data_IF_126412802022
#
_entry.id   IF_126412802022
#
_cell.length_a   1.000
_cell.length_b   1.000
_cell.length_c   1.000
_cell.angle_alpha   90.00
_cell.angle_beta   90.00
_cell.angle_gamma   90.00
#
_symmetry.space_group_name_H-M   'P 1'
#
loop_
_entity.id
_entity.type
_entity.pdbx_description
1 polymer ?
#
# COMPACT_ATOMS: atom_id res chain seq x y z
N UNK A 1 -12.88 5.47 0.59
CA UNK A 1 -12.88 4.85 1.65
C UNK A 1 -11.76 5.11 2.89
N UNK A 2 -12.46 5.59 3.70
CA UNK A 2 -11.25 5.55 5.12
C UNK A 2 -10.42 4.35 5.64
N UNK A 3 -8.98 4.56 5.40
CA UNK A 3 -8.24 3.31 5.46
C UNK A 3 -6.95 3.99 6.53
N UNK A 4 -5.97 3.01 6.94
CA UNK A 4 -5.23 3.47 7.57
C UNK A 4 -3.36 2.46 7.32
N UNK A 5 -2.32 3.20 6.92
CA UNK A 5 -0.79 2.85 6.79
C UNK A 5 -0.44 2.16 7.94
N UNK A 6 0.25 1.35 8.38
CA UNK A 6 0.65 0.71 9.49
C UNK A 6 1.98 0.12 9.08
N UNK A 7 3.07 0.46 9.55
CA UNK A 7 4.66 -0.05 9.57
C UNK A 7 4.61 -1.63 9.82
N UNK A 8 5.74 -2.60 9.36
CA UNK A 8 5.32 -3.87 9.66
C UNK A 8 6.14 -3.92 10.96
N UNK A 9 6.42 -3.53 11.44
CA UNK A 9 6.98 -3.16 12.85
C UNK A 9 6.39 -2.25 13.63
N UNK A 10 5.93 -1.74 13.17
CA UNK A 10 4.41 -0.68 14.15
C UNK A 10 4.99 0.59 14.32
N UNK A 11 6.30 1.07 14.23
CA UNK A 11 6.72 2.33 14.50
C UNK A 11 6.43 3.67 14.18
N UNK A 12 5.50 3.78 12.57
CA UNK A 12 4.65 4.57 12.29
C UNK A 12 3.28 3.93 11.70
N UNK A 13 2.47 4.98 11.69
CA UNK A 13 0.97 5.06 10.83
C UNK A 13 0.67 6.14 10.29
N UNK A 14 0.03 6.27 9.63
CA UNK A 14 -0.48 6.88 8.66
C UNK A 14 -2.07 6.79 8.08
N UNK A 15 -3.12 8.04 7.98
CA UNK A 15 -4.04 7.97 7.98
C UNK A 15 -4.35 8.30 6.29
N UNK A 16 -5.22 7.40 5.67
CA UNK A 16 -5.37 7.61 4.12
C UNK A 16 -6.59 7.08 3.49
N UNK A 17 -6.67 7.05 2.29
CA UNK A 17 -8.21 7.09 1.46
C UNK A 17 -8.00 5.84 0.47
N UNK A 18 -8.42 4.79 0.43
CA UNK A 18 -8.53 4.06 -0.54
C UNK A 18 -9.61 4.36 -1.92
N UNK A 19 -8.63 4.70 -2.70
CA UNK A 19 -9.25 5.56 -4.24
C UNK A 19 -9.77 3.98 -5.28
N UNK A 20 -8.82 3.48 -5.34
CA UNK A 20 -9.38 2.32 -6.28
C UNK A 20 -8.84 0.48 -5.47
N UNK A 21 -9.38 -0.49 -5.98
CA UNK A 21 -8.63 -1.75 -5.36
C UNK A 21 -9.52 -2.66 -7.02
N UNK A 22 -8.64 -3.47 -6.52
CA UNK A 22 -8.08 -4.51 -7.65
C UNK A 22 -7.81 -6.00 -6.94
N UNK A 23 -7.75 -7.02 -7.51
CA UNK A 23 -7.24 -8.11 -7.21
C UNK A 23 -5.89 -8.32 -6.32
N UNK A 24 -5.42 -7.26 -7.31
CA UNK A 24 -3.44 -7.55 -6.30
C UNK A 24 -3.17 -6.72 -5.90
N UNK A 25 -4.08 -5.78 -6.12
CA UNK A 25 -3.47 -4.13 -5.31
C UNK A 25 -4.78 -3.24 -5.27
N UNK A 26 -4.54 -1.74 -4.97
CA UNK A 26 -4.86 -0.47 -4.46
C UNK A 26 -4.46 0.59 -4.99
N UNK A 27 -5.12 1.64 -5.42
CA UNK A 27 -4.45 3.03 -5.32
C UNK A 27 -5.23 3.38 -3.99
N UNK A 28 -3.95 4.45 -3.14
CA UNK A 28 -4.66 4.94 -2.36
C UNK A 28 -4.28 7.13 -2.10
N UNK A 29 -4.67 7.17 -1.58
CA UNK A 29 -4.30 8.70 -1.45
C UNK A 29 -3.71 9.05 0.15
N UNK A 30 -2.70 9.72 0.32
CA UNK A 30 -2.07 9.68 2.00
C UNK A 30 -2.12 11.04 2.13
N UNK A 31 -2.97 11.45 3.04
CA UNK A 31 -2.94 12.99 3.49
C UNK A 31 -1.77 13.57 4.43
N UNK A 32 -1.22 12.88 4.49
CA UNK A 32 0.29 13.68 5.07
C UNK A 32 1.42 13.06 4.53
N UNK A 33 2.76 14.07 4.67
CA UNK A 33 3.49 13.23 3.95
C UNK A 33 4.38 11.98 4.39
N UNK A 34 4.98 11.36 3.29
CA UNK A 34 5.30 10.34 3.35
C UNK A 34 6.71 10.09 3.53
N UNK A 35 7.38 11.27 3.60
CA UNK A 35 9.12 11.51 3.48
C UNK A 35 9.83 10.83 5.14
N UNK A 36 10.59 10.14 5.01
CA UNK A 36 11.65 9.94 6.13
C UNK A 36 10.92 8.20 6.57
N UNK A 37 9.82 7.95 5.63
CA UNK A 37 8.98 6.90 6.06
C UNK A 37 9.45 5.36 5.28
N UNK A 38 9.91 4.41 6.34
CA UNK A 38 10.16 3.23 5.46
C UNK A 38 8.81 2.36 4.89
N UNK A 39 8.60 3.13 3.52
CA UNK A 39 7.29 2.70 2.51
C UNK A 39 6.87 1.55 1.65
N UNK A 40 8.42 0.69 2.05
CA UNK A 40 8.56 -1.00 1.37
C UNK A 40 7.65 -1.53 1.44
N UNK A 41 7.50 -1.99 2.98
CA UNK A 41 6.34 -2.91 3.02
C UNK A 41 5.69 -2.32 4.54
N UNK A 42 4.12 -2.70 4.32
CA UNK A 42 3.55 -2.65 5.43
C UNK A 42 2.00 -3.04 5.08
N UNK A 43 1.18 -2.73 6.20
CA UNK A 43 -0.13 -3.25 6.84
C UNK A 43 -1.01 -2.05 6.47
N UNK A 44 -2.00 -2.56 5.28
CA UNK A 44 -2.98 -1.99 5.21
C UNK A 44 -4.33 -2.16 5.64
N UNK A 45 -4.96 -1.56 6.79
CA UNK A 45 -5.90 -1.83 7.80
C UNK A 45 -7.39 -1.08 7.00
N UNK A 46 -8.31 -1.54 7.21
CA UNK A 46 -9.49 -1.57 6.04
C UNK A 46 -10.48 -1.17 7.62
N UNK A 47 -10.16 -1.31 8.59
CA UNK A 47 -11.25 -1.17 9.80
C UNK A 47 -10.86 -0.54 10.84
N UNK A 48 -11.41 0.58 11.67
CA UNK A 48 -10.81 1.11 12.80
C UNK A 48 -10.98 0.05 14.21
N UNK A 49 -11.18 -1.32 13.99
CA UNK A 49 -10.62 -2.10 14.66
C UNK A 49 -9.92 -3.13 14.56
N UNK A 50 -9.00 -2.94 13.70
CA UNK A 50 -7.86 -3.44 13.07
C UNK A 50 -7.89 -4.91 12.80
N UNK A 51 -9.17 -5.68 12.67
CA UNK A 51 -9.34 -6.97 12.43
C UNK A 51 -8.79 -7.56 10.95
N UNK A 52 -9.18 -6.36 10.18
CA UNK A 52 -9.35 -6.24 8.30
C UNK A 52 -7.88 -5.72 8.40
N UNK A 53 -6.72 -6.39 8.16
CA UNK A 53 -5.65 -6.18 7.45
C UNK A 53 -4.78 -6.60 6.05
N UNK A 54 -4.16 -6.12 5.00
CA UNK A 54 -3.31 -6.30 4.50
C UNK A 54 -1.94 -6.38 3.87
N UNK A 55 -1.30 -6.85 4.18
CA UNK A 55 0.16 -6.60 3.74
C UNK A 55 0.21 -6.25 2.48
N UNK A 56 1.24 -4.93 2.19
CA UNK A 56 0.98 -4.44 1.21
C UNK A 56 2.79 -4.25 1.00
N UNK A 57 3.19 -4.14 -0.79
CA UNK A 57 4.35 -3.46 -1.06
C UNK A 57 3.90 -2.25 -1.90
N UNK A 58 5.08 -1.24 -1.21
CA UNK A 58 4.76 -0.22 -2.19
C UNK A 58 5.35 -0.37 -3.48
N UNK A 59 4.35 -0.47 -4.64
CA UNK A 59 4.41 0.27 -6.10
C UNK A 59 4.73 0.76 -7.09
N UNK A 60 4.36 2.19 -6.80
CA UNK A 60 4.63 3.17 -7.54
C UNK A 60 4.20 4.53 -6.42
N UNK A 61 4.65 5.61 -6.44
CA UNK A 61 4.18 7.30 -5.65
C UNK A 61 4.51 8.05 -6.83
N UNK A 62 3.09 9.00 -6.47
CA UNK A 62 2.56 10.27 -7.26
C UNK A 62 2.29 11.20 -6.89
N UNK A 63 2.86 11.96 -6.08
CA UNK A 63 2.75 13.06 -4.88
C UNK A 63 1.89 12.30 -3.98
N UNK A 64 0.64 12.87 -3.29
CA UNK A 64 0.34 12.18 -2.24
C UNK A 64 -0.58 10.39 -2.72
N UNK A 65 -0.61 10.70 -3.87
CA UNK A 65 -0.86 9.29 -4.42
C UNK A 65 -0.32 8.01 -4.64
N UNK A 66 -0.56 6.89 -4.78
CA UNK A 66 0.55 5.64 -3.51
C UNK A 66 -0.23 4.54 -4.96
N UNK A 67 0.73 3.77 -5.39
CA UNK A 67 0.13 2.29 -5.88
C UNK A 67 0.77 1.11 -4.63
N UNK A 68 -0.15 0.41 -4.51
CA UNK A 68 0.02 -0.81 -3.38
C UNK A 68 -0.04 -2.15 -4.06
N UNK A 69 0.90 -3.32 -3.94
CA UNK A 69 0.67 -4.53 -4.39
C UNK A 69 0.69 -5.46 -3.26
N UNK A 70 -0.78 -5.87 -3.14
CA UNK A 70 -0.87 -7.02 -1.81
C UNK A 70 -0.08 -8.16 -2.14
N UNK A 71 0.82 -8.44 -0.96
CA UNK A 71 1.20 -9.73 -0.90
C UNK A 71 0.46 -10.72 -0.30
N UNK A 72 0.02 -12.21 -0.80
CA UNK A 72 -0.52 -13.03 -0.53
C UNK A 72 0.37 -13.90 0.19
N UNK A 73 -0.34 -14.63 1.14
CA UNK A 73 0.12 -15.09 1.81
C UNK A 73 0.47 -16.71 1.74
N UNK A 74 1.80 -16.82 0.98
CA UNK A 74 2.21 -18.15 0.61
C UNK A 74 1.19 -19.14 -0.97
N UNK A 75 2.03 -18.22 -2.05
CA UNK A 75 2.55 -19.69 -3.09
C UNK A 75 3.04 -18.89 -4.56
N UNK A 76 4.09 -18.62 -4.49
CA UNK A 76 4.65 -18.18 -5.40
C UNK A 76 4.59 -16.48 -6.05
N UNK A 77 5.88 -16.16 -6.44
CA UNK A 77 6.56 -14.92 -6.56
C UNK A 77 5.38 -14.57 -8.04
N UNK A 78 4.97 -13.45 -7.86
CA UNK A 78 3.89 -12.81 -9.28
C UNK A 78 5.23 -11.99 -9.78
N UNK A 79 5.29 -11.59 -11.22
CA UNK A 79 6.78 -11.42 -12.06
C UNK A 79 6.41 -9.84 -11.47
N UNK A 80 6.97 -9.37 -11.67
CA UNK A 80 6.92 -7.29 -11.33
C UNK A 80 6.23 -7.00 -13.18
N UNK A 81 5.68 -6.14 -13.05
CA UNK A 81 4.69 -5.39 -14.17
C UNK A 81 6.16 -4.98 -14.67
N UNK A 82 6.50 -5.36 -16.22
CA UNK A 82 6.86 -4.42 -17.06
C UNK A 82 6.79 -3.31 -17.21
N UNK A 83 7.94 -2.45 -16.97
CA UNK A 83 8.01 -0.87 -17.12
C UNK A 83 7.66 -1.31 -18.97
N UNK A 84 6.56 -0.26 -19.22
CA UNK A 84 6.79 -0.26 -20.62
C UNK A 84 7.23 1.11 -20.84
N UNK A 85 8.51 0.90 -21.41
CA UNK A 85 9.31 2.39 -21.48
C UNK A 85 8.85 2.71 -22.92
N UNK A 86 9.03 4.75 -22.94
CA UNK A 86 8.17 5.19 -24.09
C UNK A 86 8.82 5.00 -25.08
N UNK A 87 7.64 5.19 -26.58
CA UNK A 87 8.39 5.73 -27.87
C UNK A 87 8.16 7.22 -27.81
#
# INVERSE_FOLDING_TARGET
>A
MPAQLMAIDGTWWRECTMDHVSENGARLTVGASMEGLNLVEFFLLLSSKGLAYRRCKLAWVNGDRIGVTFLRRGKTPAKPPRSETAV
#
